data_IF_359899231324
#
_entry.id   IF_359899231324
#
_cell.length_a   1.000
_cell.length_b   1.000
_cell.length_c   1.000
_cell.angle_alpha   90.00
_cell.angle_beta   90.00
_cell.angle_gamma   90.00
#
_symmetry.space_group_name_H-M   'P 1'
#
loop_
_entity.id
_entity.type
_entity.pdbx_description
1 polymer ?
#
# COMPACT_ATOMS: atom_id res chain seq x y z
N UNK A 1 -18.43 13.14 -17.73
CA UNK A 1 -18.11 13.29 -19.22
C UNK A 1 -17.32 12.11 -19.78
N UNK A 2 -17.65 12.16 -21.50
CA UNK A 2 -17.54 10.70 -21.78
C UNK A 2 -16.41 10.66 -22.62
N UNK A 3 -15.56 9.65 -22.49
CA UNK A 3 -14.11 9.92 -23.14
C UNK A 3 -13.64 9.64 -24.47
N UNK A 4 -12.47 10.13 -25.25
CA UNK A 4 -12.56 9.73 -26.52
C UNK A 4 -11.46 8.27 -26.39
N UNK A 5 -11.85 7.72 -26.57
CA UNK A 5 -11.08 6.41 -27.04
C UNK A 5 -10.31 5.85 -28.35
N UNK A 6 -8.81 5.64 -27.80
CA UNK A 6 -7.96 5.00 -28.72
C UNK A 6 -7.15 4.31 -28.62
N UNK A 7 -7.22 3.45 -30.00
CA UNK A 7 -6.64 2.37 -30.12
C UNK A 7 -5.77 1.77 -31.22
N UNK A 8 -4.49 1.02 -30.89
CA UNK A 8 -3.96 0.81 -32.33
C UNK A 8 -4.73 -0.24 -33.26
N UNK A 9 -4.77 0.08 -35.23
CA UNK A 9 -5.52 -1.02 -35.54
C UNK A 9 -5.02 -1.98 -35.96
N UNK A 10 -5.43 -2.89 -36.58
CA UNK A 10 -5.31 -4.23 -36.85
C UNK A 10 -5.10 -5.65 -36.13
N UNK A 11 -5.48 -4.98 -34.47
CA UNK A 11 -4.97 -5.35 -33.50
C UNK A 11 -6.45 -5.82 -32.13
N UNK A 12 -6.33 -6.58 -30.92
CA UNK A 12 -6.98 -6.94 -30.23
C UNK A 12 -7.84 -5.98 -29.57
N UNK A 13 -6.99 -4.51 -29.56
CA UNK A 13 -7.23 -3.50 -29.14
C UNK A 13 -8.41 -2.46 -29.72
N UNK A 14 -8.20 -2.96 -31.12
CA UNK A 14 -9.06 -2.16 -32.37
C UNK A 14 -10.72 -2.59 -31.76
N UNK A 15 -10.79 -4.40 -31.47
CA UNK A 15 -12.02 -4.76 -31.46
C UNK A 15 -12.70 -4.70 -30.01
N UNK A 16 -11.62 -4.06 -28.99
CA UNK A 16 -12.26 -4.46 -27.79
C UNK A 16 -12.78 -2.58 -27.61
N UNK A 17 -11.47 -1.50 -28.29
CA UNK A 17 -12.05 -0.46 -28.65
C UNK A 17 -13.88 0.10 -29.12
N UNK A 18 -13.70 -0.91 -30.11
CA UNK A 18 -15.02 -0.57 -30.84
C UNK A 18 -16.17 -1.30 -30.03
N UNK A 19 -16.42 -2.06 -29.69
CA UNK A 19 -17.09 -2.73 -28.68
C UNK A 19 -17.90 -2.18 -27.46
N UNK A 20 -16.49 -1.43 -27.10
CA UNK A 20 -16.05 -0.08 -25.85
C UNK A 20 -17.17 0.71 -25.80
N UNK A 21 -16.62 1.56 -27.26
CA UNK A 21 -17.59 2.51 -27.79
C UNK A 21 -18.71 2.07 -28.29
N UNK A 22 -19.19 1.59 -28.94
CA UNK A 22 -20.43 0.84 -28.89
C UNK A 22 -21.59 0.89 -27.97
N UNK A 23 -21.25 -0.37 -26.77
CA UNK A 23 -21.68 0.40 -25.68
C UNK A 23 -21.95 1.33 -24.62
N UNK A 24 -20.82 2.00 -24.82
CA UNK A 24 -21.13 3.54 -24.07
C UNK A 24 -22.02 4.36 -25.25
N UNK A 25 -22.18 4.66 -26.52
CA UNK A 25 -23.12 4.67 -27.01
C UNK A 25 -24.84 4.63 -26.57
N UNK A 26 -24.52 3.11 -26.45
CA UNK A 26 -25.99 2.50 -26.01
C UNK A 26 -26.25 2.95 -24.88
N UNK A 27 -25.61 3.11 -23.80
CA UNK A 27 -25.22 3.68 -22.54
C UNK A 27 -25.99 5.03 -22.36
N UNK A 28 -25.49 5.81 -22.82
CA UNK A 28 -25.91 7.41 -23.43
C UNK A 28 -27.31 7.52 -23.73
N UNK A 29 -27.44 6.57 -24.76
CA UNK A 29 -28.63 6.50 -25.19
C UNK A 29 -30.36 6.32 -24.28
N UNK A 30 -29.74 5.29 -23.01
CA UNK A 30 -30.67 5.55 -22.25
C UNK A 30 -30.66 6.74 -21.20
N UNK A 31 -31.92 7.38 -20.46
CA UNK A 31 -31.64 8.59 -20.05
C UNK A 31 -31.89 8.04 -18.71
N UNK A 32 -32.24 6.46 -18.40
CA UNK A 32 -32.52 6.20 -17.06
C UNK A 32 -30.99 5.06 -16.48
N UNK A 33 -30.57 5.55 -16.93
CA UNK A 33 -29.12 4.75 -16.94
C UNK A 33 -27.93 5.30 -17.40
N UNK A 34 -27.81 6.45 -17.58
CA UNK A 34 -26.70 7.29 -17.56
C UNK A 34 -25.40 7.76 -17.14
N UNK A 35 -25.13 6.34 -16.94
CA UNK A 35 -23.29 6.70 -15.74
C UNK A 35 -22.46 7.98 -16.29
N UNK A 36 -22.86 8.45 -16.92
CA UNK A 36 -22.14 10.01 -17.53
C UNK A 36 -22.70 11.33 -16.75
N UNK A 37 -24.01 11.09 -16.55
CA UNK A 37 -24.49 12.36 -16.00
C UNK A 37 -25.16 12.99 -15.04
N UNK A 38 -24.36 12.05 -14.32
CA UNK A 38 -24.80 12.45 -12.14
C UNK A 38 -23.67 13.80 -12.16
N UNK A 39 -22.75 14.35 -12.84
CA UNK A 39 -21.83 15.60 -12.49
C UNK A 39 -21.85 16.43 -13.01
N UNK A 40 -22.59 16.62 -14.37
CA UNK A 40 -22.32 17.46 -15.38
C UNK A 40 -24.12 18.69 -14.94
N UNK A 41 -25.01 18.20 -14.14
CA UNK A 41 -26.05 19.25 -14.46
C UNK A 41 -25.79 19.86 -13.16
N UNK A 42 -25.24 20.26 -12.19
CA UNK A 42 -25.18 21.21 -10.97
C UNK A 42 -24.43 22.67 -11.46
N UNK A 43 -23.73 22.39 -13.02
CA UNK A 43 -22.81 24.06 -13.19
C UNK A 43 -22.99 23.78 -14.86
N UNK A 44 -23.36 24.71 -15.02
CA UNK A 44 -23.57 24.74 -16.77
C UNK A 44 -22.53 25.11 -17.32
N UNK A 45 -21.04 24.44 -16.93
CA UNK A 45 -19.71 24.00 -17.10
C UNK A 45 -20.20 22.78 -18.38
N UNK A 46 -19.80 22.93 -19.79
CA UNK A 46 -19.28 22.25 -20.84
C UNK A 46 -17.66 21.97 -20.39
N UNK A 47 -17.49 20.89 -19.80
CA UNK A 47 -16.28 20.05 -19.61
C UNK A 47 -15.68 20.36 -21.23
N UNK A 48 -14.70 21.58 -21.40
CA UNK A 48 -13.74 21.44 -22.27
C UNK A 48 -12.82 20.33 -22.59
N UNK A 49 -12.65 19.66 -21.24
CA UNK A 49 -11.72 18.52 -21.17
C UNK A 49 -12.38 17.26 -21.49
N UNK A 50 -12.40 16.47 -22.33
CA UNK A 50 -12.77 15.26 -22.25
C UNK A 50 -12.00 14.15 -22.24
N UNK A 51 -11.94 13.72 -21.03
CA UNK A 51 -10.72 11.92 -20.72
C UNK A 51 -10.79 11.64 -22.03
N UNK A 52 -9.04 10.99 -22.31
CA UNK A 52 -8.75 10.29 -23.25
C UNK A 52 -8.88 8.98 -22.62
N UNK A 53 -8.97 7.89 -23.12
CA UNK A 53 -8.77 6.17 -22.84
C UNK A 53 -8.15 5.60 -23.96
N UNK A 54 -7.15 5.20 -23.67
CA UNK A 54 -5.92 4.46 -24.48
C UNK A 54 -6.02 2.92 -24.27
N UNK A 55 -6.06 2.45 -25.19
CA UNK A 55 -6.32 0.91 -25.25
C UNK A 55 -4.87 -0.28 -26.09
N UNK A 56 -4.36 -0.15 -25.35
CA UNK A 56 -3.05 -0.76 -26.33
C UNK A 56 -2.98 -2.44 -25.56
N UNK A 57 -2.69 -3.11 -27.06
CA UNK A 57 -2.16 -4.77 -26.62
C UNK A 57 -0.58 -4.66 -26.46
N UNK A 58 -0.12 -5.83 -25.60
CA UNK A 58 0.76 -6.12 -24.71
C UNK A 58 1.84 -6.03 -25.50
N UNK A 59 1.44 -6.78 -26.91
CA UNK A 59 2.50 -6.53 -28.04
C UNK A 59 3.60 -5.08 -28.11
N UNK A 60 2.72 -4.26 -27.89
CA UNK A 60 3.39 -2.95 -28.28
C UNK A 60 4.38 -2.96 -27.44
N UNK A 61 4.52 -3.61 -25.93
CA UNK A 61 5.94 -2.77 -25.30
C UNK A 61 5.93 -4.67 -24.68
N UNK A 62 6.76 -5.57 -25.16
CA UNK A 62 7.24 -7.27 -24.42
C UNK A 62 8.57 -6.62 -23.68
N UNK A 63 9.31 -6.02 -23.86
CA UNK A 63 10.56 -5.56 -23.37
C UNK A 63 10.55 -4.94 -22.11
N UNK A 64 9.09 -3.83 -21.51
CA UNK A 64 9.02 -3.76 -20.29
C UNK A 64 8.20 -5.01 -19.38
N UNK A 65 7.61 -6.16 -20.19
CA UNK A 65 7.57 -7.24 -19.29
C UNK A 65 8.82 -8.04 -18.60
N UNK A 66 9.82 -8.00 -19.04
CA UNK A 66 11.08 -8.62 -19.06
C UNK A 66 11.84 -7.66 -17.84
N UNK A 67 11.72 -6.76 -17.94
CA UNK A 67 12.99 -5.93 -17.61
C UNK A 67 12.40 -5.96 -15.61
N UNK A 68 13.58 -6.16 -15.01
CA UNK A 68 13.61 -6.26 -13.58
C UNK A 68 14.40 -4.62 -13.19
N UNK A 69 13.22 -3.96 -12.41
CA UNK A 69 13.13 -2.85 -12.02
C UNK A 69 13.83 -2.87 -10.61
N UNK A 70 14.35 -2.07 -10.35
CA UNK A 70 14.91 -1.65 -8.69
C UNK A 70 13.92 -0.55 -8.00
N UNK A 71 12.85 -0.49 -8.32
CA UNK A 71 12.09 -0.08 -7.10
C UNK A 71 11.38 -1.27 -6.47
N UNK A 72 10.65 -0.69 -5.21
CA UNK A 72 10.79 -1.47 -3.72
C UNK A 72 9.10 -1.73 -4.69
N UNK A 73 8.30 -1.70 -5.24
CA UNK A 73 7.25 -2.31 -5.37
C UNK A 73 7.52 -3.38 -6.46
N UNK A 74 8.02 -3.19 -7.38
CA UNK A 74 8.74 -4.27 -8.86
C UNK A 74 9.46 -5.08 -8.55
N UNK A 75 10.55 -4.64 -7.43
CA UNK A 75 11.79 -6.08 -6.79
C UNK A 75 10.51 -6.68 -5.96
N UNK A 76 9.79 -6.51 -5.50
CA UNK A 76 8.70 -7.17 -4.31
C UNK A 76 8.01 -7.90 -5.19
N UNK A 77 7.16 -7.31 -6.35
CA UNK A 77 6.93 -8.62 -6.81
C UNK A 77 7.54 -9.55 -7.77
N UNK A 78 8.67 -8.65 -8.64
CA UNK A 78 9.40 -9.98 -8.99
C UNK A 78 9.98 -10.83 -8.09
N UNK A 79 10.35 -11.12 -6.95
CA UNK A 79 11.30 -12.17 -6.04
C UNK A 79 10.68 -12.47 -5.04
N UNK A 80 9.40 -11.76 -4.38
CA UNK A 80 9.08 -12.50 -3.42
C UNK A 80 7.30 -12.95 -4.29
N UNK A 81 6.66 -14.16 -2.86
CA UNK A 81 5.27 -14.08 -3.52
C UNK A 81 4.14 -13.09 -3.45
N UNK A 82 4.32 -11.88 -3.95
CA UNK A 82 3.01 -10.82 -4.54
C UNK A 82 2.03 -11.18 -5.18
N UNK A 83 0.81 -11.37 -4.25
CA UNK A 83 -0.54 -11.18 -5.20
C UNK A 83 -1.71 -10.62 -4.69
N UNK A 84 -2.25 -9.77 -4.94
CA UNK A 84 -3.43 -9.37 -4.88
C UNK A 84 -2.86 -7.96 -3.32
N UNK A 85 -2.41 -7.36 -3.58
CA UNK A 85 -1.89 -6.43 -2.49
C UNK A 85 -0.92 -7.21 -1.27
N UNK A 86 -0.39 -8.64 -1.18
CA UNK A 86 -0.14 -9.47 -0.31
C UNK A 86 1.31 -10.26 -0.68
N UNK A 87 1.84 -9.87 0.04
CA UNK A 87 3.61 -10.34 0.31
C UNK A 87 3.50 -11.77 1.01
N UNK A 88 3.57 -12.86 0.69
CA UNK A 88 3.76 -14.29 1.50
C UNK A 88 5.31 -13.96 1.88
N UNK A 89 6.05 -14.31 3.09
CA UNK A 89 7.34 -14.83 3.23
C UNK A 89 7.62 -15.62 3.97
N UNK A 90 8.60 -16.73 3.67
CA UNK A 90 8.69 -18.09 3.92
C UNK A 90 9.62 -17.42 5.45
N UNK A 91 9.74 -17.65 6.36
CA UNK A 91 10.88 -17.50 7.43
C UNK A 91 10.98 -18.88 8.30
N UNK A 92 12.50 -19.33 7.92
CA UNK A 92 13.31 -20.55 8.35
C UNK A 92 13.61 -20.43 9.74
N UNK A 93 12.88 -21.01 10.60
CA UNK A 93 13.36 -20.89 12.00
C UNK A 93 14.79 -22.63 12.36
N UNK A 94 16.02 -21.45 12.31
CA UNK A 94 17.73 -22.31 12.15
C UNK A 94 17.13 -23.04 13.44
N UNK A 95 16.37 -22.74 14.86
CA UNK A 95 16.43 -22.83 15.92
C UNK A 95 15.54 -24.07 16.48
N UNK A 96 14.75 -24.71 15.37
CA UNK A 96 13.88 -25.29 15.33
C UNK A 96 14.44 -26.60 14.69
N UNK A 97 15.23 -27.93 14.71
CA UNK A 97 15.38 -28.73 13.92
C UNK A 97 13.89 -30.04 14.00
N UNK A 98 13.58 -30.47 13.25
CA UNK A 98 12.26 -31.29 13.02
C UNK A 98 13.15 -32.60 13.11
N UNK A 99 12.97 -34.01 13.71
CA UNK A 99 13.95 -35.26 13.78
C UNK A 99 14.37 -35.83 11.82
N UNK A 100 13.37 -35.32 10.63
CA UNK A 100 14.09 -35.28 9.60
C UNK A 100 15.33 -34.48 9.01
N UNK A 101 15.52 -33.26 9.72
CA UNK A 101 16.86 -32.45 9.62
C UNK A 101 15.79 -31.10 8.75
N UNK A 102 14.84 -31.60 8.61
CA UNK A 102 14.25 -30.00 7.87
C UNK A 102 13.36 -28.91 9.10
N UNK A 103 13.80 -27.68 8.82
CA UNK A 103 13.48 -26.68 9.44
C UNK A 103 12.29 -26.35 9.52
N UNK A 104 11.31 -26.06 10.70
CA UNK A 104 10.00 -25.41 10.03
C UNK A 104 9.47 -24.18 9.53
N UNK A 105 9.05 -24.26 8.24
CA UNK A 105 9.10 -22.84 7.64
C UNK A 105 7.69 -22.51 8.28
N UNK A 106 7.68 -20.72 9.07
CA UNK A 106 6.76 -20.57 8.79
C UNK A 106 6.20 -19.01 7.95
N UNK A 107 4.85 -19.02 7.22
CA UNK A 107 5.17 -18.30 6.80
C UNK A 107 4.43 -17.17 7.02
N UNK A 108 4.71 -15.67 6.79
CA UNK A 108 4.13 -14.50 7.08
C UNK A 108 3.31 -14.06 6.01
N UNK A 109 2.81 -13.50 6.81
CA UNK A 109 2.07 -13.05 5.54
C UNK A 109 1.75 -10.77 5.86
N UNK A 110 1.98 -9.87 4.71
CA UNK A 110 2.09 -9.26 4.87
C UNK A 110 0.87 -8.51 3.54
N UNK A 111 0.02 -7.70 3.94
CA UNK A 111 -0.88 -6.72 3.59
C UNK A 111 -0.43 -5.33 3.18
N UNK A 112 -0.42 -5.33 2.23
CA UNK A 112 0.14 -3.43 1.61
C UNK A 112 -0.99 -2.98 0.82
N UNK A 113 -1.40 -1.80 1.94
CA UNK A 113 -2.79 -1.63 1.49
C UNK A 113 -2.70 -0.14 1.18
N UNK A 114 -3.50 0.72 0.36
CA UNK A 114 -3.18 1.48 -0.28
C UNK A 114 -3.09 2.71 0.38
N UNK A 115 -3.65 2.75 2.11
CA UNK A 115 -4.49 4.01 2.95
C UNK A 115 -2.76 3.69 3.76
N UNK A 116 -1.58 2.90 3.93
CA UNK A 116 -0.45 3.22 4.19
C UNK A 116 0.24 3.90 3.60
N UNK A 117 0.57 5.15 4.20
CA UNK A 117 1.36 6.62 3.77
C UNK A 117 2.73 6.26 3.48
N UNK A 118 3.52 5.20 3.83
CA UNK A 118 4.85 4.75 3.67
C UNK A 118 4.79 4.01 2.57
N UNK A 119 4.37 2.95 2.14
CA UNK A 119 3.84 2.12 1.06
C UNK A 119 3.64 3.25 -0.25
N UNK A 120 2.45 3.96 -0.17
CA UNK A 120 1.79 4.92 -1.12
C UNK A 120 3.40 6.00 -1.85
N UNK A 121 4.18 6.59 -0.69
CA UNK A 121 4.85 7.65 -0.84
C UNK A 121 6.64 6.41 -1.67
N UNK A 122 6.44 5.52 -1.32
CA UNK A 122 7.90 4.74 -1.15
C UNK A 122 7.86 3.26 -2.74
N UNK A 123 6.37 3.06 -3.03
CA UNK A 123 6.33 2.03 -3.87
C UNK A 123 6.87 2.48 -5.27
N UNK A 124 7.19 3.10 -5.45
CA UNK A 124 7.62 3.79 -6.82
C UNK A 124 9.36 4.15 -6.93
N UNK A 125 10.06 4.46 -5.67
CA UNK A 125 11.25 4.47 -5.50
C UNK A 125 12.08 3.20 -5.81
N UNK A 126 13.20 3.67 -5.88
CA UNK A 126 14.52 2.94 -6.06
C UNK A 126 15.02 2.47 -4.48
N UNK A 127 15.05 1.07 -4.88
CA UNK A 127 14.93 0.26 -3.07
C UNK A 127 15.88 0.80 -2.32
N UNK A 128 17.50 1.02 -2.99
CA UNK A 128 18.44 1.71 -1.43
C UNK A 128 17.69 2.81 -1.18
N UNK A 129 16.93 4.21 -1.38
CA UNK A 129 16.67 4.97 -1.08
C UNK A 129 15.32 4.37 -0.33
N UNK A 130 14.13 3.59 -0.88
CA UNK A 130 13.69 3.19 0.25
C UNK A 130 14.11 2.00 1.79
N UNK A 131 15.61 1.68 1.52
CA UNK A 131 16.12 1.12 2.75
C UNK A 131 16.72 2.47 3.71
N UNK A 132 16.84 3.18 2.89
CA UNK A 132 17.42 4.28 3.89
C UNK A 132 15.84 5.34 4.25
N UNK A 133 14.76 5.35 3.74
CA UNK A 133 13.64 5.50 4.13
C UNK A 133 13.11 4.98 5.46
N UNK A 134 13.10 4.14 5.25
CA UNK A 134 12.77 2.53 6.54
C UNK A 134 14.00 3.26 7.76
N UNK A 135 15.01 3.12 7.73
CA UNK A 135 15.85 3.59 8.62
C UNK A 135 15.46 4.74 9.16
N UNK A 136 15.34 5.70 8.45
CA UNK A 136 14.58 6.89 8.93
C UNK A 136 13.48 7.10 9.79
N UNK A 137 12.82 6.66 9.40
CA UNK A 137 11.35 6.64 10.07
C UNK A 137 10.70 5.20 10.77
N UNK A 138 12.28 4.72 11.09
CA UNK A 138 12.63 3.28 12.49
C UNK A 138 13.44 4.60 13.44
N UNK A 139 14.25 5.52 13.55
CA UNK A 139 14.62 6.65 14.05
C UNK A 139 14.20 7.69 14.81
N UNK A 140 12.78 7.93 14.04
CA UNK A 140 11.92 9.09 14.55
C UNK A 140 10.79 8.42 15.38
N UNK A 141 10.62 7.20 15.08
CA UNK A 141 9.55 6.24 15.89
C UNK A 141 10.52 6.13 17.28
N UNK A 142 11.73 5.78 17.06
CA UNK A 142 12.59 5.51 18.21
C UNK A 142 12.19 6.57 19.40
N UNK A 143 12.60 7.64 18.97
CA UNK A 143 12.29 9.11 19.62
C UNK A 143 11.42 10.00 19.94
N UNK A 144 10.05 9.27 19.52
CA UNK A 144 8.58 9.68 19.80
C UNK A 144 8.00 8.27 21.01
N UNK A 145 8.53 7.18 20.53
CA UNK A 145 8.25 5.93 21.82
C UNK A 145 9.38 6.22 23.14
N UNK A 146 10.17 6.97 22.88
CA UNK A 146 11.06 7.64 24.13
C UNK A 146 10.61 8.67 24.49
N UNK A 147 9.83 10.18 23.94
CA UNK A 147 8.82 10.93 24.58
C UNK A 147 7.91 10.82 25.37
N UNK A 148 7.26 9.30 24.84
CA UNK A 148 6.01 9.03 25.02
C UNK A 148 6.22 8.30 26.78
N UNK A 149 7.34 7.22 26.63
CA UNK A 149 8.03 6.77 27.75
C UNK A 149 8.23 7.27 28.93
N UNK A 150 9.10 9.08 29.06
CA UNK A 150 9.32 9.80 29.57
C UNK A 150 8.10 10.55 29.80
N UNK A 151 6.87 11.19 29.25
CA UNK A 151 5.34 11.28 29.81
C UNK A 151 5.20 10.26 30.53
N UNK A 152 4.57 9.02 30.04
CA UNK A 152 4.43 7.82 30.74
C UNK A 152 5.55 8.06 32.49
N UNK A 153 6.22 8.14 32.78
CA UNK A 153 7.32 7.95 33.83
C UNK A 153 6.97 9.25 34.57
N UNK A 154 6.94 10.50 33.92
CA UNK A 154 7.03 11.81 34.66
C UNK A 154 5.72 11.89 35.55
N UNK A 155 4.25 10.88 35.05
CA UNK A 155 3.04 10.98 35.28
C UNK A 155 2.70 9.16 36.14
N UNK A 156 4.08 8.99 36.45
CA UNK A 156 4.31 8.01 37.60
C UNK A 156 2.70 6.45 37.01
N UNK A 157 2.67 6.28 36.32
CA UNK A 157 1.89 5.49 35.57
C UNK A 157 3.20 4.06 35.09
N UNK A 158 2.74 2.89 36.38
CA UNK A 158 3.32 1.81 36.29
C UNK A 158 2.45 0.57 35.37
N UNK A 159 2.75 0.07 34.27
CA UNK A 159 2.05 -0.73 33.83
C UNK A 159 2.44 -1.31 32.28
N UNK A 160 2.00 -2.15 31.51
CA UNK A 160 1.93 -2.54 30.10
C UNK A 160 1.51 -1.87 29.18
N UNK A 161 1.55 -1.56 27.74
CA UNK A 161 0.73 -0.67 27.22
C UNK A 161 -0.38 -1.35 26.78
N UNK A 162 -1.07 -2.77 27.33
CA UNK A 162 -2.31 -3.15 27.29
C UNK A 162 -2.72 -2.61 28.63
N UNK A 163 -2.32 -2.35 29.45
CA UNK A 163 -3.15 -2.36 30.95
C UNK A 163 -3.23 -1.03 30.84
N UNK A 164 -2.57 -0.14 30.50
CA UNK A 164 -2.95 1.25 29.76
C UNK A 164 -4.17 1.80 29.44
N UNK A 165 -4.33 1.00 27.82
CA UNK A 165 -5.88 1.47 27.73
C UNK A 165 -7.07 1.36 28.56
N UNK A 166 -6.72 0.38 29.57
CA UNK A 166 -8.07 0.03 30.15
C UNK A 166 -8.10 0.77 31.02
N UNK A 167 -6.54 1.27 32.36
CA UNK A 167 -6.64 2.39 33.34
C UNK A 167 -7.12 3.56 33.12
N UNK A 168 -6.81 4.03 32.01
CA UNK A 168 -7.25 5.29 31.61
C UNK A 168 -8.26 6.07 31.18
N UNK A 169 -9.16 4.84 31.15
CA UNK A 169 -10.94 5.45 30.54
C UNK A 169 -11.34 6.23 31.66
N UNK A 170 -10.66 6.22 33.17
CA UNK A 170 -11.40 6.58 34.47
C UNK A 170 -10.85 7.91 34.88
N UNK A 171 -9.50 8.64 34.37
CA UNK A 171 -9.22 9.90 34.77
C UNK A 171 -9.07 10.56 33.45
N UNK A 172 -9.87 12.06 34.02
CA UNK A 172 -10.32 12.83 32.82
C UNK A 172 -9.24 14.25 33.77
N UNK A 173 -8.27 13.98 32.51
CA UNK A 173 -6.76 15.05 32.66
C UNK A 173 -6.76 15.41 31.06
N UNK A 174 -6.51 17.45 30.68
CA UNK A 174 -6.88 17.74 29.42
C UNK A 174 -5.43 17.18 28.62
N UNK A 175 -4.14 17.06 29.44
CA UNK A 175 -2.99 16.37 29.00
C UNK A 175 -2.74 15.39 28.25
N UNK A 176 -3.41 13.74 29.19
CA UNK A 176 -3.48 12.83 29.40
C UNK A 176 -4.49 12.82 27.52
N UNK A 177 -5.30 13.33 27.25
CA UNK A 177 -6.17 13.50 26.28
C UNK A 177 -5.68 13.33 25.09
N UNK A 178 -4.75 13.99 24.83
CA UNK A 178 -3.49 14.39 23.64
C UNK A 178 -2.29 12.90 23.37
N UNK A 179 -2.02 12.46 24.65
CA UNK A 179 -1.02 11.20 24.43
C UNK A 179 -1.95 10.30 24.32
N UNK A 180 -3.12 9.93 25.05
CA UNK A 180 -4.08 9.03 24.85
C UNK A 180 -4.61 8.86 23.04
N UNK A 181 -4.91 9.71 22.74
CA UNK A 181 -5.46 10.04 21.61
C UNK A 181 -4.43 9.19 20.53
N UNK A 182 -2.74 9.72 20.91
CA UNK A 182 -1.68 9.34 19.48
C UNK A 182 -1.70 7.69 19.90
N UNK A 183 -1.46 7.27 21.20
CA UNK A 183 -1.00 5.63 21.21
C UNK A 183 -1.52 4.80 20.41
N UNK A 184 -2.59 4.53 19.74
CA UNK A 184 -3.03 3.98 18.75
C UNK A 184 -2.23 4.51 17.45
N UNK A 185 -2.13 5.57 17.21
CA UNK A 185 -1.76 6.14 15.92
C UNK A 185 -0.23 5.44 16.04
N UNK A 186 0.70 5.59 17.04
CA UNK A 186 1.84 5.28 17.26
C UNK A 186 1.95 3.71 16.84
N UNK A 187 1.23 3.04 17.58
CA UNK A 187 1.10 1.39 17.32
C UNK A 187 1.10 0.85 16.07
N UNK A 188 0.15 1.76 15.57
CA UNK A 188 -0.64 1.18 14.12
C UNK A 188 1.01 1.44 13.19
N UNK A 189 1.37 3.03 13.32
CA UNK A 189 3.04 3.25 12.85
C UNK A 189 3.81 2.50 12.94
N UNK A 190 3.93 1.65 13.84
CA UNK A 190 5.00 0.49 14.40
C UNK A 190 4.71 -0.47 13.64
N UNK A 191 3.64 -0.84 13.67
CA UNK A 191 3.27 -2.25 12.91
C UNK A 191 3.11 -2.26 11.24
N UNK A 192 3.04 -0.74 10.97
CA UNK A 192 3.61 -0.73 9.05
C UNK A 192 4.79 -0.58 9.32
N UNK A 193 5.65 0.09 10.15
CA UNK A 193 7.10 0.26 10.04
C UNK A 193 7.83 -1.40 9.87
N UNK A 194 7.77 -2.20 10.90
CA UNK A 194 7.57 -3.61 11.26
C UNK A 194 7.54 -4.13 10.03
N UNK A 195 6.24 -4.23 9.12
CA UNK A 195 5.86 -4.73 8.00
C UNK A 195 7.36 -4.33 7.00
N UNK A 196 7.37 -3.44 6.95
CA UNK A 196 7.93 -2.81 5.65
C UNK A 196 9.59 -3.34 5.74
N UNK A 197 10.10 -3.28 7.16
CA UNK A 197 11.36 -3.67 7.56
C UNK A 197 11.41 -5.34 7.37
N UNK A 198 10.42 -6.31 7.63
CA UNK A 198 10.35 -7.34 7.60
C UNK A 198 10.59 -7.93 5.85
N UNK A 199 10.14 -6.85 5.38
CA UNK A 199 10.01 -6.97 3.56
C UNK A 199 11.36 -6.76 2.97
N UNK A 200 11.41 -5.70 3.93
CA UNK A 200 12.85 -4.86 3.06
C UNK A 200 13.97 -5.65 3.40
N UNK A 201 14.10 -6.41 4.76
CA UNK A 201 15.14 -7.48 4.62
C UNK A 201 14.78 -9.06 4.09
N UNK A 202 14.07 -9.21 3.62
CA UNK A 202 13.11 -10.69 2.99
C UNK A 202 13.83 -10.37 1.14
N UNK A 203 13.41 -8.94 0.52
CA UNK A 203 14.31 -8.22 -0.17
C UNK A 203 15.80 -8.65 -0.52
N UNK A 204 16.32 -7.85 0.51
CA UNK A 204 17.63 -8.01 0.84
C UNK A 204 18.39 -9.68 0.57
N UNK A 205 17.79 -10.58 1.41
CA UNK A 205 18.21 -11.88 1.18
C UNK A 205 18.00 -12.35 -0.45
N UNK A 206 17.13 -12.11 -0.74
CA UNK A 206 16.91 -12.79 -2.58
C UNK A 206 17.53 -11.72 -3.26
N UNK A 207 18.33 -10.31 -3.46
CA UNK A 207 19.08 -10.20 -4.48
C UNK A 207 20.41 -9.80 -3.71
N UNK A 208 21.10 -10.44 -2.76
CA UNK A 208 22.37 -10.64 -2.70
C UNK A 208 23.32 -11.96 -3.50
#
# INVERSE_FOLDING_TARGET
SVPIIRCPKGEAAESVGEKLDKKLRENLRDPRNSLFSSDSMATGALSFQRPLLVILDRSTDLASLLHHTWTYQALAHDVLDFKLNRVEIEEFDETITTGDGRHPSKRRTYDLIPTDKFWKQQKGNPFPIVAESIQEELERYRQLEGEVTRLKTAMGIKGDAEDLAISLLNDTTSKLTSAVSSLPELLEKKRLLDLHTNIATALLDQIK
#
